data_IF_598575907965
#
_entry.id   IF_598575907965
#
_cell.length_a   1.000
_cell.length_b   1.000
_cell.length_c   1.000
_cell.angle_alpha   90.00
_cell.angle_beta   90.00
_cell.angle_gamma   90.00
#
_symmetry.space_group_name_H-M   'P 1'
#
loop_
_entity.id
_entity.type
_entity.pdbx_description
1 polymer ?
2 non-polymer ?
3 non-polymer ?
4 non-polymer ?
5 non-polymer ?
6 non-polymer ?
7 water ?
#
# COMPACT_ATOMS: atom_id res chain seq x y z
CA UNK A 1 0.44 10.31 -24.42
C UNK A 1 1.20 9.20 -23.66
N UNK A 2 0.47 8.13 -23.29
CA UNK A 2 0.99 7.14 -22.35
C UNK A 2 0.99 5.74 -23.00
N UNK A 3 2.17 5.13 -23.08
CA UNK A 3 2.39 3.86 -23.76
C UNK A 3 2.87 2.86 -22.70
N UNK A 4 2.12 1.78 -22.49
CA UNK A 4 2.49 0.79 -21.45
C UNK A 4 2.93 -0.50 -22.09
N UNK A 5 4.07 -1.02 -21.66
CA UNK A 5 4.50 -2.35 -22.04
C UNK A 5 4.11 -3.35 -20.97
N UNK A 6 3.51 -4.46 -21.38
CA UNK A 6 3.03 -5.50 -20.45
C UNK A 6 3.45 -6.86 -20.99
N UNK A 7 3.39 -7.87 -20.11
CA UNK A 7 3.76 -9.22 -20.49
C UNK A 7 4.55 -9.90 -19.39
N UNK A 8 4.66 -11.22 -19.54
CA UNK A 8 5.40 -12.01 -18.55
C UNK A 8 6.90 -11.66 -18.51
N UNK A 9 7.55 -12.05 -17.42
CA UNK A 9 8.99 -11.96 -17.32
C UNK A 9 9.64 -12.64 -18.53
N UNK A 10 10.62 -11.98 -19.12
CA UNK A 10 11.37 -12.51 -20.25
C UNK A 10 10.74 -12.31 -21.60
N UNK A 11 9.65 -11.55 -21.66
CA UNK A 11 9.01 -11.27 -22.94
C UNK A 11 9.69 -10.15 -23.76
N UNK A 12 10.63 -9.41 -23.16
CA UNK A 12 11.36 -8.37 -23.86
C UNK A 12 10.90 -6.95 -23.56
N UNK A 13 10.14 -6.75 -22.49
CA UNK A 13 9.62 -5.42 -22.13
C UNK A 13 10.72 -4.37 -21.90
N UNK A 14 11.69 -4.69 -21.05
CA UNK A 14 12.71 -3.72 -20.73
C UNK A 14 13.54 -3.35 -21.99
N UNK A 15 13.84 -4.39 -22.78
CA UNK A 15 14.55 -4.23 -24.05
C UNK A 15 13.78 -3.33 -25.00
N UNK A 16 12.50 -3.66 -25.24
CA UNK A 16 11.68 -2.94 -26.22
C UNK A 16 11.33 -1.53 -25.75
N UNK A 17 11.08 -1.35 -24.45
CA UNK A 17 10.73 -0.04 -23.95
C UNK A 17 11.90 0.94 -24.15
N UNK A 18 13.11 0.48 -23.86
CA UNK A 18 14.32 1.27 -24.12
C UNK A 18 14.52 1.59 -25.63
N UNK A 19 14.28 0.60 -26.49
CA UNK A 19 14.36 0.84 -27.94
C UNK A 19 13.35 1.92 -28.35
N UNK A 20 12.13 1.82 -27.84
CA UNK A 20 11.08 2.78 -28.21
C UNK A 20 11.40 4.18 -27.68
N UNK A 21 11.88 4.27 -26.44
CA UNK A 21 12.35 5.53 -25.89
C UNK A 21 13.38 6.24 -26.78
N UNK A 22 14.42 5.50 -27.14
CA UNK A 22 15.49 6.07 -27.99
C UNK A 22 14.96 6.47 -29.36
N UNK A 23 14.10 5.64 -29.93
CA UNK A 23 13.49 5.92 -31.24
C UNK A 23 12.65 7.21 -31.22
N UNK A 24 11.81 7.34 -30.22
CA UNK A 24 10.90 8.50 -30.16
C UNK A 24 11.65 9.76 -29.84
N UNK A 25 12.69 9.71 -28.98
CA UNK A 25 13.55 10.89 -28.79
C UNK A 25 14.18 11.38 -30.08
N UNK A 26 14.71 10.44 -30.87
CA UNK A 26 15.37 10.79 -32.13
C UNK A 26 14.39 11.43 -33.10
N UNK A 27 13.13 10.99 -33.06
CA UNK A 27 12.02 11.56 -33.86
C UNK A 27 11.48 12.92 -33.36
N UNK A 28 12.00 13.44 -32.24
CA UNK A 28 11.64 14.78 -31.78
C UNK A 28 10.59 14.85 -30.69
N UNK A 29 10.16 13.71 -30.17
CA UNK A 29 9.27 13.72 -29.01
C UNK A 29 10.08 13.99 -27.76
N UNK A 30 9.43 14.58 -26.77
CA UNK A 30 9.96 14.68 -25.41
C UNK A 30 9.38 13.46 -24.72
N UNK A 31 10.24 12.61 -24.23
CA UNK A 31 9.78 11.32 -23.72
C UNK A 31 10.41 10.99 -22.38
N UNK A 32 9.61 10.26 -21.58
CA UNK A 32 10.00 9.75 -20.27
C UNK A 32 9.89 8.23 -20.32
N UNK A 33 10.76 7.55 -19.59
CA UNK A 33 10.69 6.09 -19.47
C UNK A 33 10.80 5.76 -17.99
N UNK A 34 9.78 5.07 -17.46
CA UNK A 34 9.76 4.66 -16.05
C UNK A 34 9.46 3.16 -15.94
N UNK A 35 10.03 2.53 -14.93
CA UNK A 35 9.72 1.14 -14.61
C UNK A 35 8.82 1.05 -13.37
N UNK A 36 7.97 0.02 -13.38
CA UNK A 36 7.11 -0.31 -12.26
C UNK A 36 7.43 -1.73 -11.76
N UNK A 37 7.53 -1.94 -10.44
CA UNK A 37 7.62 -0.88 -9.43
C UNK A 37 8.94 -0.13 -9.54
N UNK A 38 9.03 1.03 -8.89
CA UNK A 38 10.19 1.92 -9.02
C UNK A 38 9.84 3.21 -9.73
N UNK A 39 10.85 3.86 -10.31
CA UNK A 39 10.63 5.09 -11.07
C UNK A 39 10.66 6.38 -10.28
N UNK A 40 10.67 6.29 -8.95
CA UNK A 40 10.85 7.42 -8.02
C UNK A 40 11.76 6.96 -6.90
N UNK A 41 12.29 7.89 -6.08
CA UNK A 41 13.15 7.49 -4.98
C UNK A 41 12.40 6.53 -4.03
N UNK A 42 11.18 6.91 -3.63
CA UNK A 42 10.39 6.07 -2.72
C UNK A 42 10.04 4.75 -3.42
N UNK A 43 9.59 4.81 -4.67
CA UNK A 43 9.26 3.59 -5.42
C UNK A 43 10.41 2.61 -5.54
N UNK A 44 11.63 3.12 -5.73
CA UNK A 44 12.79 2.24 -5.81
C UNK A 44 13.10 1.56 -4.48
N UNK A 45 12.82 2.23 -3.36
CA UNK A 45 12.93 1.55 -2.07
C UNK A 45 11.90 0.42 -2.00
N UNK A 46 10.66 0.70 -2.41
CA UNK A 46 9.61 -0.33 -2.39
C UNK A 46 9.94 -1.48 -3.34
N UNK A 47 10.53 -1.16 -4.49
CA UNK A 47 10.99 -2.20 -5.42
C UNK A 47 12.00 -3.14 -4.75
N UNK A 48 12.98 -2.57 -4.04
CA UNK A 48 14.00 -3.37 -3.37
C UNK A 48 13.39 -4.25 -2.29
N UNK A 49 12.41 -3.72 -1.54
CA UNK A 49 11.69 -4.54 -0.57
C UNK A 49 10.98 -5.70 -1.29
N UNK A 50 10.25 -5.38 -2.35
CA UNK A 50 9.51 -6.39 -3.11
C UNK A 50 10.40 -7.50 -3.69
N UNK A 51 11.60 -7.13 -4.15
CA UNK A 51 12.48 -8.11 -4.81
C UNK A 51 13.42 -8.86 -3.86
N UNK A 52 13.53 -8.42 -2.62
CA UNK A 52 14.49 -9.02 -1.68
C UNK A 52 13.91 -9.61 -0.40
N UNK A 53 12.75 -9.13 0.08
CA UNK A 53 12.18 -9.61 1.35
C UNK A 53 11.09 -10.66 1.09
N UNK A 54 10.84 -11.50 2.09
CA UNK A 54 9.78 -12.49 2.01
C UNK A 54 8.50 -11.76 2.43
N UNK A 55 7.57 -11.60 1.48
CA UNK A 55 6.31 -10.91 1.74
C UNK A 55 5.15 -11.83 1.42
N UNK A 56 4.07 -11.65 2.16
CA UNK A 56 2.81 -12.26 1.85
C UNK A 56 2.19 -11.54 0.64
N UNK A 57 1.29 -12.22 -0.04
CA UNK A 57 0.75 -11.69 -1.30
C UNK A 57 -0.05 -10.40 -1.16
N UNK A 58 -0.69 -10.19 -0.01
CA UNK A 58 -1.48 -8.97 0.20
C UNK A 58 -0.58 -7.76 0.42
N UNK A 59 0.45 -7.91 1.24
CA UNK A 59 1.44 -6.85 1.42
C UNK A 59 2.10 -6.52 0.09
N UNK A 60 2.42 -7.55 -0.71
CA UNK A 60 2.97 -7.31 -2.06
C UNK A 60 2.06 -6.41 -2.91
N UNK A 61 0.78 -6.74 -2.99
CA UNK A 61 -0.16 -5.95 -3.78
C UNK A 61 -0.15 -4.49 -3.35
N UNK A 62 -0.18 -4.27 -2.04
CA UNK A 62 -0.29 -2.90 -1.53
C UNK A 62 0.98 -2.11 -1.83
N UNK A 63 2.12 -2.77 -1.79
CA UNK A 63 3.39 -2.09 -2.13
C UNK A 63 3.53 -1.80 -3.62
N UNK A 64 3.06 -2.70 -4.47
CA UNK A 64 3.00 -2.38 -5.93
C UNK A 64 2.15 -1.13 -6.16
N UNK A 65 1.01 -1.07 -5.48
CA UNK A 65 0.09 0.08 -5.63
C UNK A 65 0.66 1.35 -5.06
N UNK A 66 1.35 1.26 -3.92
CA UNK A 66 2.01 2.42 -3.34
C UNK A 66 3.07 2.98 -4.28
N UNK A 67 3.89 2.10 -4.87
CA UNK A 67 4.90 2.55 -5.84
C UNK A 67 4.21 3.24 -7.02
N UNK A 68 3.10 2.67 -7.50
CA UNK A 68 2.38 3.25 -8.63
C UNK A 68 1.82 4.63 -8.29
N UNK A 69 1.21 4.73 -7.11
CA UNK A 69 0.69 6.00 -6.65
C UNK A 69 1.77 7.10 -6.64
N UNK A 70 2.96 6.78 -6.13
CA UNK A 70 4.03 7.78 -6.02
C UNK A 70 4.46 8.22 -7.43
N UNK A 71 4.59 7.25 -8.33
CA UNK A 71 5.07 7.51 -9.69
C UNK A 71 4.06 8.35 -10.47
N UNK A 72 2.78 8.02 -10.30
CA UNK A 72 1.69 8.77 -10.92
C UNK A 72 1.67 10.25 -10.44
N UNK A 73 1.73 10.45 -9.13
CA UNK A 73 1.64 11.81 -8.57
C UNK A 73 2.91 12.63 -8.86
N UNK A 74 4.06 12.01 -8.67
CA UNK A 74 5.35 12.68 -8.73
C UNK A 74 5.79 12.98 -10.16
N UNK A 75 5.54 12.06 -11.08
CA UNK A 75 6.12 12.11 -12.42
C UNK A 75 5.16 12.00 -13.58
N UNK A 76 4.27 11.01 -13.60
CA UNK A 76 3.49 10.74 -14.81
C UNK A 76 2.50 11.88 -15.07
N UNK A 77 1.72 12.26 -14.06
CA UNK A 77 0.75 13.33 -14.25
C UNK A 77 1.45 14.64 -14.67
N UNK A 78 2.52 15.05 -13.96
CA UNK A 78 3.28 16.25 -14.42
C UNK A 78 3.81 16.11 -15.84
N UNK A 79 4.33 14.94 -16.20
CA UNK A 79 4.80 14.73 -17.60
C UNK A 79 3.69 14.87 -18.64
N UNK A 80 2.54 14.23 -18.38
CA UNK A 80 1.43 14.29 -19.32
C UNK A 80 0.88 15.72 -19.48
N UNK A 81 0.87 16.48 -18.39
CA UNK A 81 0.49 17.90 -18.42
C UNK A 81 1.41 18.72 -19.35
N UNK A 82 2.65 18.28 -19.49
CA UNK A 82 3.62 18.96 -20.39
C UNK A 82 3.74 18.26 -21.75
N UNK A 83 2.77 17.41 -22.12
CA UNK A 83 2.74 16.73 -23.41
C UNK A 83 3.96 15.85 -23.67
N UNK A 84 4.52 15.28 -22.62
CA UNK A 84 5.58 14.30 -22.82
C UNK A 84 4.96 12.95 -23.13
N UNK A 85 5.62 12.19 -24.00
CA UNK A 85 5.28 10.80 -24.24
C UNK A 85 5.86 10.05 -23.03
N UNK A 86 5.03 9.33 -22.29
CA UNK A 86 5.45 8.54 -21.12
C UNK A 86 5.37 7.08 -21.52
N UNK A 87 6.50 6.39 -21.42
CA UNK A 87 6.59 4.96 -21.66
C UNK A 87 6.78 4.29 -20.30
N UNK A 88 5.96 3.27 -20.05
CA UNK A 88 6.04 2.52 -18.80
C UNK A 88 6.42 1.09 -19.09
N UNK A 89 7.40 0.62 -18.35
CA UNK A 89 7.79 -0.79 -18.34
C UNK A 89 7.02 -1.41 -17.19
N UNK A 90 5.88 -2.02 -17.56
CA UNK A 90 4.79 -2.51 -16.69
C UNK A 90 3.87 -1.39 -16.19
N UNK A 91 2.61 -1.74 -15.97
CA UNK A 91 1.62 -0.80 -15.45
C UNK A 91 0.47 -1.63 -14.84
N UNK A 92 -0.76 -1.16 -14.95
CA UNK A 92 -1.84 -1.75 -14.17
C UNK A 92 -2.23 -3.17 -14.58
N UNK A 93 -1.99 -3.56 -15.84
CA UNK A 93 -2.31 -4.91 -16.28
C UNK A 93 -1.42 -5.93 -15.62
N UNK A 94 -0.17 -5.57 -15.34
CA UNK A 94 0.70 -6.49 -14.59
C UNK A 94 0.14 -6.81 -13.23
N UNK A 95 -0.42 -5.83 -12.53
CA UNK A 95 -0.96 -6.08 -11.21
C UNK A 95 -2.16 -7.03 -11.29
N UNK A 96 -3.02 -6.82 -12.26
CA UNK A 96 -4.16 -7.72 -12.43
C UNK A 96 -3.65 -9.13 -12.77
N UNK A 97 -2.72 -9.24 -13.72
CA UNK A 97 -2.25 -10.56 -14.15
C UNK A 97 -1.50 -11.31 -13.08
N UNK A 98 -0.58 -10.63 -12.38
CA UNK A 98 0.23 -11.29 -11.37
C UNK A 98 -0.52 -11.49 -10.05
N UNK A 99 -1.06 -10.41 -9.49
CA UNK A 99 -1.73 -10.50 -8.18
C UNK A 99 -3.12 -11.14 -8.29
N UNK A 100 -3.80 -10.95 -9.42
CA UNK A 100 -5.15 -11.48 -9.64
C UNK A 100 -5.14 -12.88 -10.23
N UNK A 101 -4.75 -13.00 -11.49
CA UNK A 101 -4.72 -14.29 -12.15
C UNK A 101 -3.68 -15.25 -11.56
N UNK A 102 -2.51 -14.73 -11.22
CA UNK A 102 -1.43 -15.55 -10.65
C UNK A 102 -1.66 -15.91 -9.19
N UNK A 103 -1.80 -14.90 -8.32
CA UNK A 103 -1.88 -15.13 -6.86
C UNK A 103 -3.30 -15.36 -6.34
N UNK A 104 -4.30 -15.12 -7.17
CA UNK A 104 -5.69 -15.37 -6.78
C UNK A 104 -6.41 -14.29 -6.00
N UNK A 105 -5.84 -13.10 -5.94
CA UNK A 105 -6.48 -11.99 -5.26
C UNK A 105 -7.62 -11.43 -6.09
N UNK A 106 -8.57 -10.80 -5.43
CA UNK A 106 -9.78 -10.32 -6.10
C UNK A 106 -9.50 -9.23 -7.14
N UNK A 107 -9.88 -9.47 -8.38
CA UNK A 107 -9.53 -8.56 -9.48
C UNK A 107 -10.35 -7.28 -9.42
N UNK A 108 -11.64 -7.35 -9.06
CA UNK A 108 -12.40 -6.12 -8.86
C UNK A 108 -11.68 -5.22 -7.84
N UNK A 109 -11.19 -5.82 -6.75
CA UNK A 109 -10.48 -5.08 -5.71
C UNK A 109 -9.19 -4.48 -6.26
N UNK A 110 -8.42 -5.29 -6.99
CA UNK A 110 -7.19 -4.79 -7.64
C UNK A 110 -7.50 -3.60 -8.55
N UNK A 111 -8.53 -3.72 -9.38
CA UNK A 111 -8.89 -2.61 -10.27
C UNK A 111 -9.26 -1.34 -9.51
N UNK A 112 -9.99 -1.47 -8.40
CA UNK A 112 -10.28 -0.30 -7.57
C UNK A 112 -9.01 0.36 -7.02
N UNK A 113 -8.06 -0.48 -6.58
CA UNK A 113 -6.75 0.02 -6.13
C UNK A 113 -5.98 0.66 -7.27
N UNK A 114 -5.99 0.04 -8.45
CA UNK A 114 -5.36 0.63 -9.63
C UNK A 114 -5.95 2.02 -9.90
N UNK A 115 -7.26 2.15 -9.86
CA UNK A 115 -7.92 3.44 -10.17
C UNK A 115 -7.52 4.49 -9.14
N UNK A 116 -7.46 4.08 -7.87
CA UNK A 116 -7.06 4.97 -6.80
C UNK A 116 -5.62 5.48 -7.00
N UNK A 117 -4.70 4.55 -7.27
CA UNK A 117 -3.30 4.89 -7.41
C UNK A 117 -3.03 5.75 -8.66
N UNK A 118 -3.76 5.49 -9.72
CA UNK A 118 -3.53 6.17 -11.00
C UNK A 118 -4.34 7.46 -11.14
N UNK A 119 -5.25 7.74 -10.21
CA UNK A 119 -6.23 8.83 -10.39
C UNK A 119 -7.03 8.69 -11.72
N UNK A 120 -7.22 7.47 -12.21
CA UNK A 120 -7.91 7.21 -13.48
C UNK A 120 -7.10 7.40 -14.75
N UNK A 121 -5.81 7.68 -14.63
CA UNK A 121 -4.91 7.81 -15.78
C UNK A 121 -4.78 6.43 -16.47
N UNK A 122 -5.12 6.38 -17.77
CA UNK A 122 -5.11 5.14 -18.54
C UNK A 122 -4.17 5.30 -19.74
N UNK A 123 -3.54 4.20 -20.17
CA UNK A 123 -2.71 4.29 -21.37
C UNK A 123 -3.50 4.59 -22.63
N UNK A 124 -2.87 5.29 -23.56
CA UNK A 124 -3.42 5.40 -24.91
C UNK A 124 -3.31 4.06 -25.66
N UNK A 125 -2.26 3.29 -25.37
CA UNK A 125 -2.09 1.97 -25.95
C UNK A 125 -1.27 1.14 -24.97
N UNK A 126 -1.60 -0.13 -24.88
CA UNK A 126 -0.83 -1.09 -24.11
C UNK A 126 -0.34 -2.13 -25.09
N UNK A 127 0.96 -2.37 -25.07
CA UNK A 127 1.59 -3.36 -25.94
C UNK A 127 1.83 -4.58 -25.10
N UNK A 128 1.03 -5.63 -25.33
CA UNK A 128 1.21 -6.89 -24.61
C UNK A 128 2.21 -7.74 -25.38
N UNK A 129 3.39 -7.95 -24.80
CA UNK A 129 4.39 -8.78 -25.41
C UNK A 129 4.11 -10.24 -25.03
N UNK A 130 3.43 -10.95 -25.94
CA UNK A 130 3.03 -12.32 -25.66
C UNK A 130 4.10 -13.29 -26.16
N UNK A 131 4.38 -14.30 -25.33
CA UNK A 131 5.41 -15.28 -25.66
C UNK A 131 5.09 -16.53 -24.85
N UNK A 132 5.35 -17.72 -25.42
CA UNK A 132 5.19 -18.92 -24.59
C UNK A 132 6.13 -18.90 -23.41
N UNK A 133 5.65 -19.36 -22.26
CA UNK A 133 6.41 -19.31 -21.02
C UNK A 133 7.74 -20.05 -21.15
N UNK A 134 7.75 -21.19 -21.83
CA UNK A 134 9.00 -21.96 -21.93
C UNK A 134 10.10 -21.17 -22.66
N UNK A 135 9.69 -20.40 -23.67
CA UNK A 135 10.64 -19.58 -24.44
C UNK A 135 11.17 -18.44 -23.56
N UNK A 136 10.26 -17.77 -22.85
CA UNK A 136 10.65 -16.72 -21.92
C UNK A 136 11.61 -17.25 -20.87
N UNK A 137 11.28 -18.40 -20.27
CA UNK A 137 12.14 -18.94 -19.21
C UNK A 137 13.54 -19.29 -19.70
N UNK A 138 13.66 -19.76 -20.92
CA UNK A 138 14.98 -20.04 -21.49
C UNK A 138 15.80 -18.76 -21.72
N UNK A 139 15.15 -17.66 -22.10
CA UNK A 139 15.85 -16.39 -22.20
C UNK A 139 16.36 -15.95 -20.82
N UNK A 140 15.51 -16.07 -19.81
CA UNK A 140 15.84 -15.62 -18.46
C UNK A 140 16.94 -16.47 -17.86
N UNK A 141 16.86 -17.76 -18.08
CA UNK A 141 17.86 -18.72 -17.55
C UNK A 141 19.28 -18.37 -18.02
N UNK A 142 19.40 -17.86 -19.25
CA UNK A 142 20.70 -17.40 -19.76
C UNK A 142 21.35 -16.28 -18.95
N UNK A 143 20.52 -15.45 -18.29
CA UNK A 143 20.99 -14.38 -17.44
C UNK A 143 20.82 -14.68 -15.94
N UNK A 144 20.65 -15.97 -15.60
CA UNK A 144 20.55 -16.43 -14.23
C UNK A 144 19.31 -15.88 -13.52
N UNK A 145 18.23 -15.69 -14.28
CA UNK A 145 16.94 -15.24 -13.77
C UNK A 145 16.02 -16.45 -13.84
N UNK A 146 15.34 -16.74 -12.74
CA UNK A 146 14.44 -17.89 -12.67
C UNK A 146 13.08 -17.43 -12.22
N UNK A 147 12.05 -17.91 -12.90
CA UNK A 147 10.69 -17.63 -12.55
C UNK A 147 9.93 -18.94 -12.60
N UNK A 148 8.83 -18.97 -11.90
CA UNK A 148 8.09 -20.21 -11.64
C UNK A 148 7.17 -20.52 -12.83
N UNK A 149 7.37 -21.65 -13.51
CA UNK A 149 6.65 -21.95 -14.73
C UNK A 149 5.14 -22.12 -14.51
N UNK A 150 4.75 -22.84 -13.46
CA UNK A 150 3.32 -23.00 -13.10
C UNK A 150 2.65 -21.63 -12.93
N UNK A 151 3.30 -20.77 -12.16
CA UNK A 151 2.77 -19.43 -11.88
C UNK A 151 2.67 -18.60 -13.17
N UNK A 152 3.73 -18.59 -13.96
CA UNK A 152 3.72 -17.76 -15.18
C UNK A 152 2.76 -18.24 -16.26
N UNK A 153 2.48 -19.53 -16.31
CA UNK A 153 1.44 -20.01 -17.24
C UNK A 153 0.09 -19.37 -16.89
N UNK A 154 -0.23 -19.26 -15.60
CA UNK A 154 -1.49 -18.56 -15.21
C UNK A 154 -1.48 -17.09 -15.60
N UNK A 155 -0.34 -16.45 -15.37
CA UNK A 155 -0.17 -15.04 -15.66
C UNK A 155 -0.25 -14.79 -17.16
N UNK A 156 0.42 -15.62 -17.97
CA UNK A 156 0.33 -15.48 -19.43
C UNK A 156 -1.12 -15.53 -19.92
N UNK A 157 -1.84 -16.54 -19.45
CA UNK A 157 -3.25 -16.71 -19.80
C UNK A 157 -4.09 -15.53 -19.37
N UNK A 158 -3.84 -15.03 -18.15
CA UNK A 158 -4.45 -13.81 -17.66
C UNK A 158 -4.22 -12.58 -18.52
N UNK A 159 -2.97 -12.32 -18.90
CA UNK A 159 -2.71 -11.22 -19.82
C UNK A 159 -3.52 -11.33 -21.12
N UNK A 160 -3.57 -12.53 -21.69
CA UNK A 160 -4.31 -12.73 -22.97
C UNK A 160 -5.82 -12.53 -22.79
N UNK A 161 -6.35 -12.93 -21.64
CA UNK A 161 -7.77 -12.66 -21.33
C UNK A 161 -7.99 -11.16 -21.19
N UNK A 162 -7.08 -10.47 -20.52
CA UNK A 162 -7.15 -9.03 -20.38
C UNK A 162 -7.04 -8.28 -21.71
N UNK A 163 -6.32 -8.84 -22.67
CA UNK A 163 -6.18 -8.16 -23.97
C UNK A 163 -7.53 -8.13 -24.69
N UNK A 164 -8.39 -9.10 -24.37
CA UNK A 164 -9.76 -9.13 -24.89
C UNK A 164 -10.74 -8.30 -24.06
N UNK A 165 -10.52 -8.23 -22.74
CA UNK A 165 -11.45 -7.59 -21.78
C UNK A 165 -11.20 -6.11 -21.50
N UNK A 166 -9.92 -5.71 -21.53
CA UNK A 166 -9.52 -4.34 -21.27
C UNK A 166 -9.42 -3.59 -22.59
N UNK A 167 -9.37 -2.27 -22.50
CA UNK A 167 -9.36 -1.42 -23.68
C UNK A 167 -7.93 -1.11 -24.18
N UNK A 168 -7.79 -0.96 -25.49
CA UNK A 168 -6.56 -0.41 -26.10
C UNK A 168 -5.30 -1.28 -25.91
N UNK A 169 -5.49 -2.60 -25.84
CA UNK A 169 -4.38 -3.54 -25.68
C UNK A 169 -4.15 -4.23 -27.03
N UNK A 170 -2.91 -4.19 -27.51
CA UNK A 170 -2.54 -4.85 -28.76
C UNK A 170 -1.56 -5.96 -28.42
N UNK A 171 -1.83 -7.15 -28.91
CA UNK A 171 -0.99 -8.33 -28.61
C UNK A 171 0.14 -8.33 -29.67
N UNK A 172 1.39 -8.36 -29.18
CA UNK A 172 2.59 -8.40 -30.01
C UNK A 172 3.19 -9.79 -29.91
N UNK A 173 3.56 -10.37 -31.06
CA UNK A 173 4.26 -11.68 -31.02
C UNK A 173 5.70 -11.40 -30.63
N UNK A 174 6.01 -11.61 -29.36
CA UNK A 174 7.31 -11.27 -28.81
C UNK A 174 8.36 -12.41 -28.98
N UNK A 175 7.97 -13.53 -29.59
CA UNK A 175 8.89 -14.66 -29.84
C UNK A 175 9.95 -14.38 -30.89
N UNK A 176 9.74 -13.39 -31.74
CA UNK A 176 10.65 -13.08 -32.83
C UNK A 176 11.97 -12.43 -32.42
N UNK A 177 12.79 -12.09 -33.40
CA UNK A 177 14.03 -11.38 -33.06
C UNK A 177 13.75 -9.92 -32.74
N UNK A 178 14.71 -9.28 -32.08
CA UNK A 178 14.55 -7.95 -31.52
C UNK A 178 14.02 -6.89 -32.50
N UNK A 179 14.62 -6.76 -33.67
CA UNK A 179 14.16 -5.79 -34.65
C UNK A 179 12.77 -6.10 -35.23
N UNK A 180 12.48 -7.38 -35.42
CA UNK A 180 11.17 -7.85 -35.88
C UNK A 180 10.08 -7.48 -34.89
N UNK A 181 10.36 -7.70 -33.60
CA UNK A 181 9.41 -7.35 -32.53
C UNK A 181 9.21 -5.84 -32.51
N UNK A 182 10.31 -5.09 -32.62
CA UNK A 182 10.21 -3.63 -32.65
C UNK A 182 9.37 -3.12 -33.82
N UNK A 183 9.51 -3.74 -35.00
CA UNK A 183 8.68 -3.33 -36.14
C UNK A 183 7.18 -3.55 -35.89
N UNK A 184 6.85 -4.66 -35.25
CA UNK A 184 5.47 -4.96 -34.86
C UNK A 184 4.93 -3.89 -33.92
N UNK A 185 5.77 -3.47 -32.98
CA UNK A 185 5.41 -2.41 -32.04
C UNK A 185 5.12 -1.12 -32.78
N UNK A 186 6.02 -0.74 -33.68
CA UNK A 186 5.84 0.48 -34.44
C UNK A 186 4.56 0.44 -35.27
N UNK A 187 4.25 -0.70 -35.86
CA UNK A 187 2.98 -0.88 -36.58
C UNK A 187 1.78 -0.68 -35.65
N UNK A 188 1.81 -1.29 -34.48
CA UNK A 188 0.73 -1.10 -33.49
C UNK A 188 0.62 0.38 -33.06
N UNK A 189 1.75 1.03 -32.83
CA UNK A 189 1.74 2.44 -32.41
C UNK A 189 1.14 3.38 -33.45
N UNK A 190 1.27 3.05 -34.74
CA UNK A 190 0.66 3.89 -35.78
C UNK A 190 -0.88 4.02 -35.64
N UNK A 191 -1.54 3.14 -34.87
CA UNK A 191 -2.93 3.30 -34.45
C UNK A 191 -3.27 4.49 -33.52
N UNK A 192 -2.30 4.99 -32.76
CA UNK A 192 -2.55 6.15 -31.85
C UNK A 192 -1.58 7.33 -31.92
N UNK A 193 -0.47 7.17 -32.65
CA UNK A 193 0.59 8.18 -32.63
C UNK A 193 1.24 8.24 -34.00
N UNK A 194 1.43 9.47 -34.52
CA UNK A 194 2.22 9.71 -35.76
C UNK A 194 3.59 9.02 -35.70
N UNK B 1 -7.99 -12.38 22.11
CA UNK B 1 -8.09 -11.06 22.79
C UNK B 1 -7.16 -10.09 22.08
N UNK B 2 -7.76 -9.17 21.35
CA UNK B 2 -7.06 -8.11 20.66
C UNK B 2 -7.56 -6.78 21.21
N UNK B 3 -6.63 -5.96 21.73
CA UNK B 3 -6.97 -4.72 22.37
C UNK B 3 -6.27 -3.60 21.61
N UNK B 4 -7.03 -2.65 21.09
CA UNK B 4 -6.44 -1.57 20.28
C UNK B 4 -6.56 -0.22 20.97
N UNK B 5 -5.45 0.53 21.00
CA UNK B 5 -5.44 1.90 21.48
C UNK B 5 -5.51 2.84 20.30
N UNK B 6 -6.42 3.80 20.39
CA UNK B 6 -6.66 4.80 19.36
C UNK B 6 -6.72 6.20 19.95
N UNK B 7 -6.57 7.20 19.10
CA UNK B 7 -6.64 8.60 19.53
C UNK B 7 -5.62 9.44 18.81
N UNK B 8 -5.72 10.75 18.97
CA UNK B 8 -4.84 11.69 18.30
C UNK B 8 -3.44 11.63 18.89
N UNK B 9 -2.49 12.22 18.18
CA UNK B 9 -1.13 12.35 18.71
C UNK B 9 -1.16 13.04 20.06
N UNK B 10 -0.41 12.53 21.05
CA UNK B 10 -0.36 13.11 22.39
C UNK B 10 -1.49 12.74 23.34
N UNK B 11 -2.31 11.79 22.93
CA UNK B 11 -3.40 11.34 23.79
C UNK B 11 -2.97 10.33 24.84
N UNK B 12 -1.75 9.81 24.77
CA UNK B 12 -1.25 8.87 25.77
C UNK B 12 -1.24 7.42 25.35
N UNK B 13 -1.39 7.15 24.06
CA UNK B 13 -1.46 5.76 23.57
C UNK B 13 -0.23 4.92 23.87
N UNK B 14 0.95 5.45 23.53
CA UNK B 14 2.16 4.68 23.70
C UNK B 14 2.38 4.43 25.19
N UNK B 15 2.12 5.46 26.00
CA UNK B 15 2.27 5.36 27.46
C UNK B 15 1.35 4.29 28.02
N UNK B 16 0.07 4.36 27.66
CA UNK B 16 -0.91 3.48 28.25
C UNK B 16 -0.82 2.05 27.71
N UNK B 17 -0.49 1.89 26.43
CA UNK B 17 -0.33 0.54 25.86
C UNK B 17 0.79 -0.21 26.59
N UNK B 18 1.87 0.48 26.89
CA UNK B 18 2.97 -0.13 27.62
C UNK B 18 2.58 -0.46 29.05
N UNK B 19 1.90 0.46 29.72
CA UNK B 19 1.34 0.19 31.05
C UNK B 19 0.52 -1.07 31.06
N UNK B 20 -0.39 -1.17 30.08
CA UNK B 20 -1.27 -2.34 30.00
C UNK B 20 -0.52 -3.62 29.72
N UNK B 21 0.47 -3.56 28.84
CA UNK B 21 1.33 -4.68 28.54
C UNK B 21 1.97 -5.20 29.85
N UNK B 22 2.57 -4.31 30.62
CA UNK B 22 3.23 -4.72 31.87
C UNK B 22 2.27 -5.30 32.89
N UNK B 23 1.10 -4.66 33.02
CA UNK B 23 0.07 -5.07 33.98
C UNK B 23 -0.45 -6.47 33.64
N UNK B 24 -0.80 -6.68 32.39
CA UNK B 24 -1.30 -7.99 31.96
C UNK B 24 -0.23 -9.08 32.04
N UNK B 25 1.03 -8.76 31.76
CA UNK B 25 2.15 -9.71 31.94
C UNK B 25 2.26 -10.14 33.41
N UNK B 26 2.15 -9.16 34.31
CA UNK B 26 2.19 -9.46 35.76
C UNK B 26 1.03 -10.32 36.23
N UNK B 27 -0.14 -10.15 35.61
CA UNK B 27 -1.33 -10.95 35.91
C UNK B 27 -1.34 -12.36 35.31
N UNK B 28 -0.33 -12.69 34.51
CA UNK B 28 -0.12 -14.04 34.00
C UNK B 28 -0.60 -14.29 32.58
N UNK B 29 -1.03 -13.24 31.88
CA UNK B 29 -1.32 -13.34 30.44
C UNK B 29 -0.03 -13.40 29.63
N UNK B 30 -0.08 -14.08 28.50
CA UNK B 30 0.99 -14.06 27.48
C UNK B 30 0.58 -12.92 26.58
N UNK B 31 1.46 -11.93 26.43
CA UNK B 31 1.09 -10.64 25.85
C UNK B 31 2.07 -10.22 24.76
N UNK B 32 1.53 -9.59 23.71
CA UNK B 32 2.31 -8.97 22.67
C UNK B 32 1.93 -7.52 22.64
N UNK B 33 2.88 -6.66 22.24
CA UNK B 33 2.65 -5.24 22.05
C UNK B 33 3.30 -4.81 20.73
N UNK B 34 2.49 -4.30 19.81
CA UNK B 34 2.97 -3.84 18.50
C UNK B 34 2.49 -2.44 18.23
N UNK B 35 3.28 -1.68 17.47
CA UNK B 35 2.89 -0.35 17.04
C UNK B 35 2.59 -0.35 15.55
N UNK B 36 1.67 0.52 15.15
CA UNK B 36 1.31 0.77 13.78
C UNK B 36 1.52 2.25 13.40
N UNK B 37 2.16 2.53 12.27
CA UNK B 37 2.89 1.58 11.42
C UNK B 37 4.14 1.05 12.11
N UNK B 38 4.69 -0.04 11.59
CA UNK B 38 5.80 -0.74 12.24
C UNK B 38 5.40 -2.11 12.76
N UNK B 39 6.18 -2.63 13.70
CA UNK B 39 5.91 -3.92 14.35
C UNK B 39 6.51 -5.15 13.70
N UNK B 40 7.08 -4.98 12.50
CA UNK B 40 7.83 -6.01 11.75
C UNK B 40 9.02 -5.32 11.09
N UNK B 41 9.98 -6.10 10.62
CA UNK B 41 11.15 -5.52 9.94
C UNK B 41 10.72 -4.67 8.75
N UNK B 42 9.83 -5.22 7.91
CA UNK B 42 9.37 -4.51 6.74
C UNK B 42 8.51 -3.31 7.15
N UNK B 43 7.59 -3.51 8.09
CA UNK B 43 6.75 -2.43 8.60
C UNK B 43 7.54 -1.25 9.15
N UNK B 44 8.66 -1.54 9.82
CA UNK B 44 9.54 -0.50 10.34
C UNK B 44 10.22 0.31 9.23
N UNK B 45 10.56 -0.33 8.12
CA UNK B 45 11.10 0.41 6.97
C UNK B 45 10.02 1.35 6.45
N UNK B 46 8.79 0.84 6.34
CA UNK B 46 7.68 1.63 5.84
C UNK B 46 7.35 2.80 6.80
N UNK B 47 7.42 2.56 8.11
CA UNK B 47 7.26 3.61 9.11
C UNK B 47 8.27 4.74 8.87
N UNK B 48 9.54 4.37 8.66
CA UNK B 48 10.61 5.34 8.42
C UNK B 48 10.32 6.20 7.17
N UNK B 49 9.81 5.57 6.11
CA UNK B 49 9.40 6.28 4.91
C UNK B 49 8.28 7.26 5.23
N UNK B 50 7.27 6.78 5.95
CA UNK B 50 6.11 7.57 6.30
C UNK B 50 6.47 8.80 7.12
N UNK B 51 7.42 8.63 8.02
CA UNK B 51 7.77 9.69 8.98
C UNK B 51 8.83 10.62 8.44
N UNK B 52 9.53 10.25 7.37
CA UNK B 52 10.69 11.04 6.91
C UNK B 52 10.63 11.53 5.47
N UNK B 53 9.87 10.88 4.60
CA UNK B 53 9.77 11.31 3.19
C UNK B 53 8.51 12.13 2.94
N UNK B 54 8.60 13.01 1.94
CA UNK B 54 7.44 13.78 1.49
C UNK B 54 6.61 12.87 0.58
N UNK B 55 5.39 12.59 1.00
CA UNK B 55 4.47 11.69 0.30
C UNK B 55 3.16 12.36 0.03
N UNK B 56 2.55 12.05 -1.10
CA UNK B 56 1.15 12.38 -1.33
C UNK B 56 0.24 11.51 -0.45
N UNK B 57 -0.98 11.98 -0.24
CA UNK B 57 -1.89 11.32 0.71
C UNK B 57 -2.34 9.90 0.30
N UNK B 58 -2.38 9.63 -0.99
CA UNK B 58 -2.77 8.29 -1.47
C UNK B 58 -1.66 7.25 -1.22
N UNK B 59 -0.43 7.60 -1.58
CA UNK B 59 0.71 6.75 -1.29
C UNK B 59 0.82 6.50 0.22
N UNK B 60 0.57 7.52 1.03
CA UNK B 60 0.57 7.36 2.48
C UNK B 60 -0.43 6.28 2.91
N UNK B 61 -1.66 6.42 2.46
CA UNK B 61 -2.69 5.45 2.79
C UNK B 61 -2.23 4.04 2.47
N UNK B 62 -1.67 3.84 1.28
CA UNK B 62 -1.28 2.48 0.84
C UNK B 62 -0.13 1.89 1.66
N UNK B 63 0.81 2.74 2.06
CA UNK B 63 1.88 2.32 2.94
C UNK B 63 1.44 1.98 4.37
N UNK B 64 0.51 2.76 4.93
CA UNK B 64 -0.08 2.43 6.22
C UNK B 64 -0.72 1.04 6.15
N UNK B 65 -1.44 0.77 5.06
CA UNK B 65 -2.11 -0.51 4.93
C UNK B 65 -1.12 -1.65 4.66
N UNK B 66 -0.05 -1.39 3.90
CA UNK B 66 0.97 -2.38 3.70
C UNK B 66 1.64 -2.79 5.00
N UNK B 67 1.96 -1.81 5.85
CA UNK B 67 2.52 -2.12 7.17
C UNK B 67 1.55 -2.98 7.99
N UNK B 68 0.26 -2.64 7.95
CA UNK B 68 -0.79 -3.39 8.66
C UNK B 68 -0.91 -4.82 8.17
N UNK B 69 -0.95 -5.00 6.85
CA UNK B 69 -1.00 -6.32 6.27
C UNK B 69 0.19 -7.20 6.73
N UNK B 70 1.40 -6.64 6.73
CA UNK B 70 2.58 -7.41 7.11
C UNK B 70 2.48 -7.83 8.60
N UNK B 71 2.05 -6.89 9.43
CA UNK B 71 1.91 -7.15 10.86
C UNK B 71 0.85 -8.20 11.16
N UNK B 72 -0.29 -8.09 10.50
CA UNK B 72 -1.37 -9.07 10.62
C UNK B 72 -0.93 -10.47 10.26
N UNK B 73 -0.27 -10.63 9.13
CA UNK B 73 0.10 -11.96 8.64
C UNK B 73 1.28 -12.55 9.42
N UNK B 74 2.28 -11.73 9.70
CA UNK B 74 3.51 -12.18 10.34
C UNK B 74 3.34 -12.43 11.83
N UNK B 75 2.59 -11.57 12.51
CA UNK B 75 2.61 -11.58 13.99
C UNK B 75 1.26 -11.67 14.64
N UNK B 76 0.28 -10.87 14.23
CA UNK B 76 -0.98 -10.80 14.94
C UNK B 76 -1.77 -12.10 14.83
N UNK B 77 -1.97 -12.58 13.62
CA UNK B 77 -2.76 -13.79 13.44
C UNK B 77 -2.10 -14.97 14.15
N UNK B 78 -0.78 -15.17 13.98
CA UNK B 78 -0.11 -16.25 14.74
C UNK B 78 -0.22 -16.11 16.26
N UNK B 79 -0.13 -14.87 16.76
CA UNK B 79 -0.28 -14.64 18.20
C UNK B 79 -1.67 -15.00 18.71
N UNK B 80 -2.70 -14.62 17.96
CA UNK B 80 -4.08 -14.89 18.40
C UNK B 80 -4.36 -16.39 18.35
N UNK B 81 -3.78 -17.10 17.38
CA UNK B 81 -3.88 -18.57 17.32
C UNK B 81 -3.28 -19.26 18.57
N UNK B 82 -2.30 -18.62 19.18
CA UNK B 82 -1.66 -19.08 20.42
C UNK B 82 -2.26 -18.48 21.70
N UNK B 83 -3.45 -17.87 21.62
CA UNK B 83 -4.12 -17.30 22.78
C UNK B 83 -3.30 -16.19 23.49
N UNK B 84 -2.44 -15.49 22.75
CA UNK B 84 -1.77 -14.32 23.30
C UNK B 84 -2.75 -13.15 23.28
N UNK B 85 -2.68 -12.32 24.31
CA UNK B 85 -3.36 -11.04 24.31
C UNK B 85 -2.49 -10.12 23.47
N UNK B 86 -3.05 -9.56 22.42
CA UNK B 86 -2.31 -8.67 21.52
C UNK B 86 -2.81 -7.26 21.77
N UNK B 87 -1.88 -6.37 22.08
CA UNK B 87 -2.16 -4.95 22.31
C UNK B 87 -1.57 -4.16 21.15
N UNK B 88 -2.38 -3.31 20.52
CA UNK B 88 -1.91 -2.48 19.39
C UNK B 88 -1.92 -1.01 19.75
N UNK B 89 -0.81 -0.35 19.48
CA UNK B 89 -0.68 1.08 19.59
C UNK B 89 -1.00 1.59 18.18
N UNK B 90 -2.29 1.93 18.00
CA UNK B 90 -2.98 2.27 16.77
C UNK B 90 -3.42 1.04 15.99
N UNK B 91 -4.53 1.19 15.27
CA UNK B 91 -5.01 0.13 14.39
C UNK B 91 -5.91 0.79 13.32
N UNK B 92 -6.97 0.11 12.91
CA UNK B 92 -7.76 0.54 11.75
C UNK B 92 -8.49 1.86 11.92
N UNK B 93 -8.94 2.21 13.13
CA UNK B 93 -9.63 3.51 13.31
C UNK B 93 -8.70 4.67 13.03
N UNK B 94 -7.40 4.51 13.29
CA UNK B 94 -6.45 5.59 13.01
C UNK B 94 -6.43 5.89 11.51
N UNK B 95 -6.51 4.85 10.69
CA UNK B 95 -6.51 5.09 9.25
C UNK B 95 -7.77 5.82 8.80
N UNK B 96 -8.92 5.42 9.33
CA UNK B 96 -10.16 6.11 8.94
C UNK B 96 -10.12 7.55 9.43
N UNK B 97 -9.71 7.77 10.69
CA UNK B 97 -9.70 9.13 11.22
C UNK B 97 -8.66 10.05 10.56
N UNK B 98 -7.44 9.59 10.33
CA UNK B 98 -6.38 10.41 9.75
C UNK B 98 -6.56 10.56 8.23
N UNK B 99 -6.59 9.44 7.51
CA UNK B 99 -6.70 9.47 6.04
C UNK B 99 -8.10 9.82 5.53
N UNK B 100 -9.14 9.46 6.30
CA UNK B 100 -10.52 9.73 5.90
C UNK B 100 -10.96 11.09 6.36
N UNK B 101 -11.20 11.22 7.66
CA UNK B 101 -11.68 12.50 8.19
C UNK B 101 -10.64 13.63 8.07
N UNK B 102 -9.39 13.31 8.26
CA UNK B 102 -8.32 14.31 8.20
C UNK B 102 -7.99 14.73 6.78
N UNK B 103 -7.59 13.77 5.95
CA UNK B 103 -7.11 14.06 4.60
C UNK B 103 -8.23 14.05 3.55
N UNK B 104 -9.42 13.60 3.90
CA UNK B 104 -10.56 13.59 2.98
C UNK B 104 -10.65 12.44 1.98
N UNK B 105 -9.91 11.36 2.20
CA UNK B 105 -10.02 10.17 1.37
C UNK B 105 -11.32 9.42 1.71
N UNK B 106 -11.85 8.72 0.70
CA UNK B 106 -13.13 8.03 0.83
C UNK B 106 -13.13 6.99 1.96
N UNK B 107 -14.03 7.14 2.91
CA UNK B 107 -14.07 6.26 4.09
C UNK B 107 -14.43 4.81 3.74
N UNK B 108 -15.38 4.60 2.83
CA UNK B 108 -15.72 3.23 2.46
C UNK B 108 -14.55 2.53 1.78
N UNK B 109 -13.79 3.29 0.98
CA UNK B 109 -12.59 2.75 0.36
C UNK B 109 -11.55 2.36 1.43
N UNK B 110 -11.36 3.24 2.40
CA UNK B 110 -10.44 2.96 3.49
C UNK B 110 -10.88 1.71 4.27
N UNK B 111 -12.16 1.59 4.57
CA UNK B 111 -12.65 0.40 5.25
C UNK B 111 -12.38 -0.89 4.47
N UNK B 112 -12.58 -0.84 3.15
CA UNK B 112 -12.28 -2.01 2.31
C UNK B 112 -10.80 -2.39 2.36
N UNK B 113 -9.91 -1.39 2.34
CA UNK B 113 -8.48 -1.64 2.47
C UNK B 113 -8.17 -2.23 3.84
N UNK B 114 -8.80 -1.66 4.88
CA UNK B 114 -8.61 -2.16 6.25
C UNK B 114 -8.96 -3.65 6.31
N UNK B 115 -10.12 -3.99 5.75
CA UNK B 115 -10.59 -5.38 5.79
C UNK B 115 -9.63 -6.30 5.04
N UNK B 116 -9.12 -5.83 3.90
CA UNK B 116 -8.15 -6.59 3.13
C UNK B 116 -6.86 -6.85 3.93
N UNK B 117 -6.31 -5.79 4.50
CA UNK B 117 -5.06 -5.91 5.24
C UNK B 117 -5.20 -6.77 6.51
N UNK B 118 -6.34 -6.66 7.16
CA UNK B 118 -6.56 -7.39 8.43
C UNK B 118 -7.11 -8.80 8.25
N UNK B 119 -7.47 -9.19 7.03
CA UNK B 119 -8.19 -10.44 6.82
C UNK B 119 -9.47 -10.54 7.68
N UNK B 120 -10.09 -9.41 7.99
CA UNK B 120 -11.25 -9.33 8.85
C UNK B 120 -11.03 -9.43 10.35
N UNK B 121 -9.79 -9.45 10.81
CA UNK B 121 -9.48 -9.47 12.24
C UNK B 121 -9.94 -8.15 12.87
N UNK B 122 -10.75 -8.23 13.92
CA UNK B 122 -11.29 -7.07 14.59
C UNK B 122 -10.86 -7.10 16.06
N UNK B 123 -10.69 -5.92 16.69
CA UNK B 123 -10.42 -5.95 18.12
C UNK B 123 -11.60 -6.42 18.93
N UNK B 124 -11.30 -6.99 20.08
CA UNK B 124 -12.33 -7.28 21.07
C UNK B 124 -12.80 -5.99 21.76
N UNK B 125 -11.87 -5.05 21.91
CA UNK B 125 -12.19 -3.74 22.42
C UNK B 125 -11.20 -2.74 21.87
N UNK B 126 -11.71 -1.55 21.58
CA UNK B 126 -10.86 -0.42 21.18
C UNK B 126 -11.02 0.69 22.23
N UNK B 127 -9.88 1.16 22.72
CA UNK B 127 -9.83 2.20 23.76
C UNK B 127 -9.50 3.47 23.03
N UNK B 128 -10.50 4.32 22.84
CA UNK B 128 -10.24 5.64 22.23
C UNK B 128 -9.83 6.62 23.37
N UNK B 129 -8.58 7.08 23.33
CA UNK B 129 -8.10 8.08 24.30
C UNK B 129 -8.45 9.44 23.73
N UNK B 130 -9.57 9.99 24.20
CA UNK B 130 -10.02 11.28 23.74
C UNK B 130 -9.43 12.39 24.60
N UNK B 131 -9.01 13.44 23.91
CA UNK B 131 -8.36 14.56 24.58
C UNK B 131 -8.53 15.78 23.69
N UNK B 132 -8.73 16.97 24.29
CA UNK B 132 -8.71 18.18 23.51
C UNK B 132 -7.38 18.38 22.81
N UNK B 133 -7.44 18.89 21.59
CA UNK B 133 -6.23 19.08 20.82
C UNK B 133 -5.23 19.97 21.55
N UNK B 134 -5.70 21.03 22.20
CA UNK B 134 -4.78 21.95 22.89
C UNK B 134 -3.94 21.28 23.95
N UNK B 135 -4.56 20.37 24.67
CA UNK B 135 -3.89 19.62 25.73
C UNK B 135 -2.85 18.68 25.13
N UNK B 136 -3.22 17.96 24.08
CA UNK B 136 -2.30 17.09 23.38
C UNK B 136 -1.08 17.85 22.87
N UNK B 137 -1.31 18.97 22.22
CA UNK B 137 -0.23 19.78 21.68
C UNK B 137 0.71 20.28 22.77
N UNK B 138 0.18 20.65 23.93
CA UNK B 138 1.05 21.08 25.02
C UNK B 138 1.88 19.92 25.61
N UNK B 139 1.33 18.70 25.64
CA UNK B 139 2.13 17.55 26.05
C UNK B 139 3.24 17.27 25.05
N UNK B 140 2.95 17.43 23.76
CA UNK B 140 3.93 17.15 22.71
C UNK B 140 5.00 18.23 22.66
N UNK B 141 4.60 19.49 22.84
CA UNK B 141 5.54 20.62 22.90
C UNK B 141 6.62 20.40 23.97
N UNK B 142 6.23 19.79 25.09
CA UNK B 142 7.21 19.45 26.16
C UNK B 142 8.29 18.46 25.72
N UNK B 143 7.98 17.61 24.73
CA UNK B 143 8.94 16.69 24.14
C UNK B 143 9.46 17.11 22.76
N UNK B 144 9.32 18.40 22.41
CA UNK B 144 9.76 18.92 21.10
C UNK B 144 9.09 18.22 19.89
N UNK B 145 7.87 17.71 20.07
CA UNK B 145 7.08 17.14 18.97
C UNK B 145 6.03 18.19 18.64
N UNK B 146 5.80 18.44 17.36
CA UNK B 146 4.79 19.41 16.92
C UNK B 146 3.86 18.77 15.90
N UNK B 147 2.56 19.03 16.04
CA UNK B 147 1.56 18.53 15.09
C UNK B 147 0.58 19.65 14.75
N UNK B 148 -0.22 19.42 13.73
CA UNK B 148 -0.97 20.48 13.05
C UNK B 148 -2.35 20.65 13.70
N UNK B 149 -2.57 21.75 14.40
CA UNK B 149 -3.81 21.91 15.17
C UNK B 149 -5.06 21.78 14.29
N UNK B 150 -5.04 22.41 13.12
CA UNK B 150 -6.20 22.37 12.22
C UNK B 150 -6.54 20.93 11.81
N UNK B 151 -5.50 20.19 11.44
CA UNK B 151 -5.65 18.81 11.03
C UNK B 151 -6.15 17.94 12.19
N UNK B 152 -5.47 18.06 13.34
CA UNK B 152 -5.85 17.26 14.48
C UNK B 152 -7.24 17.51 15.03
N UNK B 153 -7.77 18.72 14.88
CA UNK B 153 -9.16 18.97 15.28
C UNK B 153 -10.13 18.15 14.44
N UNK B 154 -9.86 18.02 13.13
CA UNK B 154 -10.70 17.17 12.28
C UNK B 154 -10.58 15.70 12.68
N UNK B 155 -9.36 15.27 12.98
CA UNK B 155 -9.09 13.87 13.33
C UNK B 155 -9.77 13.50 14.64
N UNK B 156 -9.69 14.39 15.65
CA UNK B 156 -10.37 14.17 16.93
C UNK B 156 -11.85 13.93 16.74
N UNK B 157 -12.48 14.81 15.97
CA UNK B 157 -13.93 14.70 15.72
C UNK B 157 -14.26 13.42 14.95
N UNK B 158 -13.40 13.05 14.00
CA UNK B 158 -13.52 11.78 13.28
C UNK B 158 -13.51 10.57 14.19
N UNK B 159 -12.53 10.50 15.09
CA UNK B 159 -12.49 9.42 16.08
C UNK B 159 -13.78 9.36 16.90
N UNK B 160 -14.28 10.51 17.33
CA UNK B 160 -15.50 10.52 18.16
C UNK B 160 -16.73 10.05 17.38
N UNK B 161 -16.83 10.38 16.11
CA UNK B 161 -17.92 9.85 15.27
C UNK B 161 -17.75 8.34 15.09
N UNK B 162 -16.52 7.88 14.90
CA UNK B 162 -16.25 6.47 14.74
C UNK B 162 -16.59 5.66 15.99
N UNK B 163 -16.36 6.25 17.17
CA UNK B 163 -16.71 5.59 18.43
C UNK B 163 -18.22 5.32 18.53
N UNK B 164 -19.01 6.15 17.87
CA UNK B 164 -20.47 5.94 17.77
C UNK B 164 -20.91 4.96 16.66
N UNK B 165 -20.19 4.90 15.56
CA UNK B 165 -20.58 4.04 14.43
C UNK B 165 -19.99 2.64 14.43
N UNK B 166 -18.77 2.49 14.98
CA UNK B 166 -18.05 1.21 14.96
C UNK B 166 -18.30 0.44 16.25
N UNK B 167 -18.11 -0.88 16.19
CA UNK B 167 -18.41 -1.72 17.35
C UNK B 167 -17.29 -1.73 18.36
N UNK B 168 -17.66 -1.89 19.64
CA UNK B 168 -16.71 -2.16 20.70
C UNK B 168 -15.62 -1.09 20.88
N UNK B 169 -15.97 0.16 20.63
CA UNK B 169 -15.10 1.31 20.93
C UNK B 169 -15.60 2.00 22.20
N UNK B 170 -14.71 2.12 23.17
CA UNK B 170 -15.01 2.81 24.42
C UNK B 170 -14.22 4.09 24.41
N UNK B 171 -14.91 5.19 24.69
CA UNK B 171 -14.28 6.51 24.76
C UNK B 171 -13.77 6.73 26.19
N UNK B 172 -12.47 6.93 26.30
CA UNK B 172 -11.80 7.22 27.58
C UNK B 172 -11.47 8.70 27.60
N UNK B 173 -11.87 9.39 28.67
CA UNK B 173 -11.41 10.75 28.89
C UNK B 173 -9.98 10.71 29.35
N UNK B 174 -9.05 10.98 28.44
CA UNK B 174 -7.65 10.79 28.70
C UNK B 174 -6.91 12.06 29.06
N UNK B 175 -7.64 13.12 29.43
CA UNK B 175 -6.98 14.40 29.74
C UNK B 175 -6.41 14.47 31.16
N UNK B 176 -6.85 13.57 32.04
CA UNK B 176 -6.36 13.52 33.41
C UNK B 176 -4.96 12.94 33.55
N UNK B 177 -4.58 12.66 34.78
CA UNK B 177 -3.25 12.15 35.09
C UNK B 177 -3.12 10.69 34.65
N UNK B 178 -1.90 10.32 34.32
CA UNK B 178 -1.58 9.00 33.75
C UNK B 178 -2.15 7.82 34.55
N UNK B 179 -2.00 7.86 35.88
CA UNK B 179 -2.47 6.76 36.71
C UNK B 179 -3.99 6.71 36.74
N UNK B 180 -4.66 7.86 36.63
CA UNK B 180 -6.11 7.87 36.59
C UNK B 180 -6.66 7.40 35.25
N UNK B 181 -5.98 7.77 34.17
CA UNK B 181 -6.37 7.31 32.85
C UNK B 181 -6.23 5.77 32.80
N UNK B 182 -5.16 5.23 33.38
CA UNK B 182 -4.97 3.77 33.38
C UNK B 182 -6.07 3.06 34.15
N UNK B 183 -6.49 3.63 35.27
CA UNK B 183 -7.60 3.07 36.02
C UNK B 183 -8.88 3.02 35.21
N UNK B 184 -9.13 4.06 34.42
CA UNK B 184 -10.31 4.06 33.56
C UNK B 184 -10.22 2.99 32.49
N UNK B 185 -9.02 2.80 31.94
CA UNK B 185 -8.76 1.74 30.96
C UNK B 185 -9.07 0.37 31.57
N UNK B 186 -8.62 0.12 32.80
CA UNK B 186 -8.89 -1.17 33.43
C UNK B 186 -10.39 -1.41 33.66
N UNK B 187 -11.11 -0.36 34.06
CA UNK B 187 -12.58 -0.43 34.22
C UNK B 187 -13.24 -0.78 32.89
N UNK B 188 -12.79 -0.13 31.81
CA UNK B 188 -13.30 -0.45 30.47
C UNK B 188 -12.99 -1.89 30.05
N UNK B 189 -11.79 -2.36 30.35
CA UNK B 189 -11.35 -3.70 29.96
C UNK B 189 -12.09 -4.82 30.66
N UNK B 190 -12.57 -4.52 31.87
CA UNK B 190 -13.29 -5.51 32.68
C UNK B 190 -14.54 -6.03 31.99
N UNK B 191 -15.10 -5.27 31.05
CA UNK B 191 -16.20 -5.72 30.20
C UNK B 191 -15.90 -6.89 29.27
N UNK B 192 -14.62 -7.09 28.93
CA UNK B 192 -14.22 -8.15 27.98
C UNK B 192 -13.17 -9.13 28.49
N UNK B 193 -12.48 -8.82 29.59
CA UNK B 193 -11.33 -9.59 30.06
C UNK B 193 -11.24 -9.50 31.58
N UNK B 194 -10.88 -10.61 32.25
CA UNK B 194 -10.65 -10.62 33.72
C UNK B 194 -9.41 -9.80 34.13
N UNK B 195 -9.62 -8.55 34.54
CA UNK B 195 -8.54 -7.64 34.93
C UNK B 195 -8.78 -7.14 36.34
X LIG C 1 11.48 -8.46 -19.59
X LIG C 1 10.17 -8.67 -20.31
X LIG C 1 11.82 -7.06 -19.21
X LIG C 1 11.75 -9.48 -18.52
X LIG C 1 14.01 -8.36 -21.10
X LIG C 1 13.97 -7.17 -22.04
X LIG C 1 14.81 -8.23 -19.81
X LIG C 1 12.52 -8.88 -20.78
X LIG C 1 14.58 -9.58 -21.97
X LIG C 1 14.76 -10.89 -21.41
X LIG C 1 16.08 -11.49 -21.90
X LIG C 1 15.90 -11.82 -23.29
X LIG C 1 17.29 -10.58 -21.83
X LIG C 1 18.47 -11.34 -21.61
X LIG C 1 17.30 -9.95 -23.22
X LIG C 1 18.54 -9.55 -23.75
X LIG C 1 16.80 -11.06 -24.11
X LIG C 1 15.98 -10.64 -25.24
X LIG C 1 15.26 -9.50 -25.40
X LIG C 1 14.55 -9.52 -26.56
X LIG C 1 14.84 -10.70 -27.16
X LIG C 1 14.45 -11.35 -28.42
X LIG C 1 13.60 -10.73 -29.26
X LIG C 1 14.95 -12.59 -28.68
X LIG C 1 15.80 -13.20 -27.84
X LIG C 1 16.22 -12.66 -26.69
X LIG C 1 15.77 -11.42 -26.31
X LIG D 1 10.28 -6.65 -13.47
X LIG D 1 9.54 -5.86 -14.50
X LIG D 1 11.68 -6.24 -13.12
X LIG D 1 10.34 -8.16 -13.98
X LIG D 1 10.87 -8.67 -15.41
X LIG D 1 11.89 -7.80 -16.07
X LIG D 1 11.39 -10.05 -14.98
X LIG D 1 9.60 -8.73 -16.22
X LIG D 1 9.32 -6.70 -12.15
X LIG D 1 9.70 -7.35 -10.98
X LIG D 1 8.64 -8.41 -10.64
X LIG D 1 7.48 -7.74 -10.13
X LIG D 1 8.19 -9.29 -11.78
X LIG D 1 8.32 -10.66 -11.38
X LIG D 1 6.74 -8.92 -12.00
X LIG D 1 6.34 -8.45 -10.64
X LIG D 1 5.19 -7.50 -10.63
X LIG D 1 4.00 -7.89 -10.00
X LIG D 1 3.90 -9.03 -9.48
X LIG D 1 3.00 -7.02 -9.93
X LIG D 1 3.06 -5.77 -10.43
X LIG D 1 2.10 -4.99 -10.36
X LIG D 1 4.29 -5.33 -11.11
X LIG D 1 4.41 -3.96 -11.68
X LIG D 1 5.32 -6.27 -11.17
X LIG E 1 12.28 -6.23 -17.37
X LIG F 1 -3.34 -16.62 -3.11
X LIG G 1 -7.17 -1.34 -13.98
X LIG H 1 18.65 -16.75 -26.08
X LIG I 1 8.50 -14.56 -36.61
X LIG J 1 7.99 -11.44 -5.30
X LIG J 1 7.71 -10.78 -6.65
X LIG J 1 8.11 -9.41 -6.55
X LIG J 1 8.55 -11.44 -7.73
X LIG J 1 6.20 -10.80 -6.96
X LIG J 1 5.65 -12.03 -7.68
X LIG J 1 6.01 -13.25 -7.01
X LIG J 1 4.13 -11.98 -7.74
X LIG K 1 0.75 9.18 22.01
X LIG K 1 1.45 7.89 21.80
X LIG K 1 1.30 10.26 21.08
X LIG K 1 -0.76 9.13 22.02
X LIG K 1 2.30 9.43 24.46
X LIG K 1 3.58 9.49 23.66
X LIG K 1 2.06 8.22 25.32
X LIG K 1 1.07 9.75 23.49
X LIG K 1 2.27 10.70 25.45
X LIG K 1 2.49 12.00 24.93
X LIG K 1 3.30 12.83 25.94
X LIG K 1 2.50 13.12 27.08
X LIG K 1 4.52 12.09 26.46
X LIG K 1 5.56 13.04 26.75
X LIG K 1 4.03 11.41 27.73
X LIG K 1 5.00 11.17 28.76
X LIG K 1 3.03 12.43 28.22
X LIG K 1 1.85 11.88 28.86
X LIG K 1 1.28 10.66 28.68
X LIG K 1 0.18 10.56 29.44
X LIG K 1 0.02 11.73 30.09
X LIG K 1 -0.98 12.27 31.00
X LIG K 1 -2.00 11.46 31.35
X LIG K 1 -0.81 13.56 31.45
X LIG K 1 0.25 14.29 31.07
X LIG K 1 1.18 13.89 30.19
X LIG K 1 1.10 12.61 29.69
X LIG L 1 2.58 7.50 16.04
X LIG L 1 4.05 7.40 16.31
X LIG L 1 1.59 6.53 16.66
X LIG L 1 2.16 8.99 16.47
X LIG L 1 1.82 9.49 17.99
X LIG L 1 2.67 8.75 18.99
X LIG L 1 0.35 9.22 18.16
X LIG L 1 2.14 10.98 17.93
X LIG L 1 2.23 7.43 14.45
X LIG L 1 2.88 8.21 13.50
X LIG L 1 1.90 9.05 12.69
X LIG L 1 1.20 8.22 11.76
X LIG L 1 0.81 9.76 13.51
X LIG L 1 0.93 11.17 13.30
X LIG L 1 -0.52 9.28 13.00
X LIG L 1 -0.15 8.69 11.65
X LIG L 1 -0.97 7.56 11.21
X LIG L 1 -1.84 7.74 10.12
X LIG L 1 -1.93 8.86 9.55
X LIG L 1 -2.56 6.71 9.69
X LIG L 1 -2.49 5.49 10.22
X LIG L 1 -3.19 4.55 9.76
X LIG L 1 -1.61 5.25 11.38
X LIG L 1 -1.53 3.86 12.01
X LIG L 1 -0.88 6.34 11.83
X LIG M 1 2.77 7.21 20.35
X LIG N 1 -6.97 15.53 0.63
X LIG O 1 -12.41 -0.75 9.38
X LIG P 1 2.44 12.02 10.12
X LIG P 1 2.28 11.34 8.77
X LIG P 1 2.82 12.18 7.75
X LIG P 1 3.06 10.03 8.76
X LIG P 1 0.82 11.08 8.40
X LIG P 1 -0.16 12.19 8.78
X LIG P 1 0.28 13.50 8.36
X LIG P 1 -1.54 11.90 8.19
#
# INVERSE_FOLDING_TARGET
>A
MLIAFEGIDGSGKTTQAKKLYEYLKQKGYFVSLYREPGGTKVGEVLREILLTEELDERTELLLFEASRSKLIEEKIIPDLKRDKVVILDRFVLSTIAYQGYGKGLDVEFIKNLNEFATRGVKPDITLLLDIPVDIALRRLKEKNRFENKEFLEKVRKGFLELAKEEENVVVIDASGEEEEVFKEILRALSGVLRV
>B
MLIAFEGIDGSGKTTQAKKLYEYLKQKGYFVSLYREPGGTKVGEVLREILLTEELDERTELLLFEASRSKLIEEKIIPDLKRDKVVILDRFVLSTIAYQGYGKGLDVEFIKNLNEFATRGVKPDITLLLDIPVDIALRRLKEKNRFENKEFLEKVRKGFLELAKEEENVVVIDASGEEEEVFKEILRALSGVLRV
>C hetero
1 ADP PB O1B O2B O3B PA O1A O2A O3A O5' C5' C4' O4' C3' O3' C2' O2' C1' N9 C8 N7 C5 C6 N6 N1 C2 N3 C4
>D hetero
1 TYD PA O1A O2A O3A PB O1B O2B O3B O5' C5' C4' O4' C3' O3' C2' C1' N1 C2 O2 N3 C4 O4 C5 C5M C6
>E hetero
1 MG MG
>F hetero
1 MG MG
>G hetero
1 MG MG
>H hetero
1 CA CA
>I hetero
1 CA CA
>J hetero
1 MPD C1 C2 O2 CM C3 C4 O4 C5
>K hetero
1 ADP PB O1B O2B O3B PA O1A O2A O3A O5' C5' C4' O4' C3' O3' C2' O2' C1' N9 C8 N7 C5 C6 N6 N1 C2 N3 C4
>L hetero
1 TYD PA O1A O2A O3A PB O1B O2B O3B O5' C5' C4' O4' C3' O3' C2' C1' N1 C2 O2 N3 C4 O4 C5 C5M C6
>M hetero
1 MG MG
>N hetero
1 MG MG
>O hetero
1 MG MG
>P hetero
1 MPD C1 C2 O2 CM C3 C4 O4 C5
#
